data_IF_974530454813
#
_entry.id   IF_974530454813
#
_cell.length_a   1.000
_cell.length_b   1.000
_cell.length_c   1.000
_cell.angle_alpha   90.00
_cell.angle_beta   90.00
_cell.angle_gamma   90.00
#
_symmetry.space_group_name_H-M   'P 1'
#
loop_
_entity.id
_entity.type
_entity.pdbx_description
1 polymer ?
#
# COMPACT_ATOMS: atom_id res chain seq x y z
N UNK A 1 1.23 21.07 -38.20
CA UNK A 1 2.08 21.33 -38.64
C UNK A 1 3.15 22.27 -39.20
N UNK A 2 2.99 23.70 -39.43
CA UNK A 2 3.78 24.55 -39.76
C UNK A 2 4.41 24.98 -38.29
N UNK A 3 3.71 24.54 -37.48
CA UNK A 3 4.65 25.02 -36.03
C UNK A 3 5.17 24.18 -35.06
N UNK A 4 4.78 22.64 -35.71
CA UNK A 4 5.62 21.00 -35.12
C UNK A 4 6.94 21.35 -36.53
N UNK A 5 6.76 21.77 -37.52
CA UNK A 5 7.88 21.65 -38.54
C UNK A 5 8.89 22.70 -37.84
N UNK A 6 8.43 23.57 -37.21
CA UNK A 6 9.64 24.59 -36.66
C UNK A 6 9.87 24.30 -35.15
N UNK A 7 9.35 23.62 -34.96
CA UNK A 7 9.77 22.80 -33.22
C UNK A 7 10.64 22.00 -33.72
N UNK A 8 10.58 21.23 -34.59
CA UNK A 8 11.28 19.95 -35.05
C UNK A 8 13.10 20.33 -35.76
N UNK A 9 12.60 21.67 -36.74
CA UNK A 9 13.96 22.01 -37.20
C UNK A 9 14.71 23.33 -36.06
N UNK A 10 13.87 23.95 -35.11
CA UNK A 10 14.43 23.80 -34.04
C UNK A 10 15.47 22.78 -33.26
N UNK A 11 15.01 21.90 -32.88
CA UNK A 11 15.68 20.37 -32.43
C UNK A 11 16.59 20.01 -33.23
N UNK A 12 16.53 20.01 -34.37
CA UNK A 12 17.56 19.30 -35.45
C UNK A 12 18.44 20.37 -36.15
N UNK A 13 18.96 21.91 -35.04
CA UNK A 13 19.63 22.78 -36.33
C UNK A 13 20.60 22.27 -37.37
N UNK A 14 21.18 21.06 -37.17
CA UNK A 14 22.11 20.51 -38.41
C UNK A 14 20.69 20.28 -40.24
N UNK A 15 19.73 19.93 -39.63
CA UNK A 15 18.95 19.51 -40.50
C UNK A 15 17.91 20.68 -41.39
N UNK A 16 18.29 21.78 -40.22
CA UNK A 16 17.64 23.02 -41.02
C UNK A 16 17.81 23.78 -42.33
N UNK A 17 18.84 23.38 -42.29
CA UNK A 17 19.48 23.82 -43.70
C UNK A 17 18.97 23.29 -45.27
N UNK A 18 18.61 22.08 -44.61
CA UNK A 18 18.02 21.01 -46.07
C UNK A 18 16.46 21.61 -45.98
N UNK A 19 15.98 21.88 -45.01
CA UNK A 19 14.42 22.12 -45.02
C UNK A 19 14.14 23.75 -45.17
N UNK A 20 15.15 24.71 -45.67
CA UNK A 20 14.82 26.13 -45.72
C UNK A 20 14.09 26.76 -47.24
N UNK A 21 14.40 25.47 -48.05
CA UNK A 21 14.54 26.73 -49.18
C UNK A 21 12.96 26.45 -50.13
N UNK A 22 13.39 27.21 -51.11
CA UNK A 22 11.63 27.97 -51.64
C UNK A 22 10.32 27.19 -51.72
N UNK A 23 9.21 27.98 -51.76
CA UNK A 23 8.10 26.89 -52.04
C UNK A 23 7.72 27.17 -53.50
N UNK A 24 8.05 25.82 -53.80
CA UNK A 24 7.71 25.46 -55.18
C UNK A 24 6.26 25.60 -55.86
N UNK A 25 5.38 24.92 -54.69
CA UNK A 25 4.13 25.29 -55.12
C UNK A 25 3.20 24.66 -53.58
N UNK A 26 2.50 25.54 -53.13
CA UNK A 26 1.81 25.74 -51.95
C UNK A 26 0.47 24.91 -52.42
N UNK A 27 -0.30 24.18 -53.06
CA UNK A 27 -0.76 23.35 -53.32
C UNK A 27 -0.28 21.90 -53.02
N UNK A 28 0.88 21.97 -53.97
CA UNK A 28 2.08 20.40 -53.31
C UNK A 28 2.18 20.28 -52.39
N UNK A 29 2.43 21.54 -51.71
CA UNK A 29 3.00 21.16 -50.01
C UNK A 29 2.13 21.28 -49.34
N UNK A 30 0.93 21.47 -49.53
CA UNK A 30 -0.43 20.90 -48.89
C UNK A 30 -0.90 19.74 -48.67
N UNK A 31 -0.77 18.95 -50.22
CA UNK A 31 -0.33 17.89 -50.30
C UNK A 31 0.13 16.49 -49.87
N UNK A 32 1.51 17.04 -49.44
CA UNK A 32 2.32 16.58 -48.85
C UNK A 32 2.37 16.20 -47.50
N UNK A 33 1.77 17.38 -47.00
CA UNK A 33 1.58 17.60 -45.32
C UNK A 33 0.27 16.87 -45.03
N UNK A 34 -0.55 16.88 -45.46
CA UNK A 34 -2.11 16.50 -45.47
C UNK A 34 -1.84 14.80 -45.71
N UNK A 35 -0.94 14.68 -46.67
CA UNK A 35 -0.53 12.74 -46.94
C UNK A 35 0.38 12.49 -46.20
N UNK A 36 1.26 13.40 -45.08
CA UNK A 36 1.88 12.58 -44.20
C UNK A 36 1.22 13.03 -42.78
N UNK A 37 0.51 14.00 -42.64
CA UNK A 37 -0.31 13.96 -41.40
C UNK A 37 -1.58 12.69 -41.47
N UNK A 38 -2.16 12.31 -42.54
CA UNK A 38 -3.06 11.23 -42.79
C UNK A 38 -2.13 9.51 -42.37
N UNK A 39 -1.26 9.95 -42.92
CA UNK A 39 -0.38 8.48 -42.16
C UNK A 39 0.38 8.69 -41.51
N UNK A 40 0.71 9.22 -40.64
CA UNK A 40 0.88 9.89 -39.46
C UNK A 40 -0.30 8.93 -38.29
N UNK A 41 -1.25 10.04 -38.56
CA UNK A 41 -2.60 9.31 -38.06
C UNK A 41 -2.70 7.73 -37.94
N UNK A 42 -2.68 7.06 -39.36
CA UNK A 42 -2.81 5.88 -39.59
C UNK A 42 -1.53 4.67 -38.76
N UNK A 43 -0.50 5.43 -38.68
CA UNK A 43 0.51 4.62 -37.73
C UNK A 43 -0.22 5.04 -36.55
N UNK A 44 -0.19 5.75 -36.25
CA UNK A 44 -0.64 5.90 -34.70
C UNK A 44 -1.84 4.91 -34.60
N UNK A 45 -3.14 5.14 -35.14
CA UNK A 45 -4.02 3.91 -35.25
C UNK A 45 -4.04 2.71 -35.45
N UNK A 46 -2.83 2.10 -35.59
CA UNK A 46 -2.52 1.15 -36.19
C UNK A 46 -1.40 0.51 -34.84
N UNK A 47 -0.71 1.61 -34.46
CA UNK A 47 0.15 1.00 -33.01
C UNK A 47 -1.07 1.02 -31.32
N UNK A 48 -2.03 2.22 -31.79
CA UNK A 48 -3.17 1.99 -30.94
C UNK A 48 -4.03 1.10 -30.96
N UNK A 49 -3.86 0.14 -32.17
CA UNK A 49 -4.92 -0.84 -32.26
C UNK A 49 -4.14 -2.40 -31.13
N UNK A 50 -2.69 -2.20 -31.19
CA UNK A 50 -1.78 -3.30 -30.81
C UNK A 50 -2.43 -4.04 -29.24
N UNK A 51 -2.75 -2.23 -28.51
CA UNK A 51 -3.08 -2.80 -27.00
C UNK A 51 -4.44 -3.48 -26.93
N UNK A 52 -5.36 -3.63 -27.55
CA UNK A 52 -6.88 -3.95 -27.49
C UNK A 52 -6.58 -5.68 -27.27
N UNK A 53 -5.81 -6.21 -28.41
CA UNK A 53 -5.16 -7.92 -28.55
C UNK A 53 -4.36 -7.96 -26.99
N UNK A 54 -3.44 -7.32 -26.67
CA UNK A 54 -2.45 -7.47 -25.57
C UNK A 54 -3.43 -7.76 -24.50
N UNK A 55 -4.08 -6.33 -24.32
CA UNK A 55 -5.14 -6.32 -23.09
C UNK A 55 -6.25 -6.80 -23.01
N UNK A 56 -6.90 -7.80 -24.01
CA UNK A 56 -7.68 -8.51 -24.10
C UNK A 56 -6.91 -10.18 -23.29
N UNK A 57 -5.59 -10.34 -23.47
CA UNK A 57 -5.20 -11.81 -22.88
C UNK A 57 -4.32 -10.98 -21.77
N UNK A 58 -4.29 -10.13 -21.54
CA UNK A 58 -4.13 -9.85 -19.88
C UNK A 58 -5.14 -9.47 -19.52
N UNK A 59 -6.27 -9.42 -19.18
CA UNK A 59 -7.56 -9.66 -18.68
C UNK A 59 -7.91 -10.96 -18.32
N UNK A 60 -7.81 -12.00 -19.65
CA UNK A 60 -7.46 -13.67 -19.69
C UNK A 60 -6.71 -13.97 -18.11
N UNK A 61 -5.71 -13.60 -18.45
CA UNK A 61 -4.34 -14.36 -17.43
C UNK A 61 -4.44 -13.31 -16.32
N UNK A 62 -4.09 -12.20 -15.91
CA UNK A 62 -4.05 -11.14 -14.83
C UNK A 62 -5.39 -10.32 -14.63
N UNK A 63 -6.32 -10.43 -14.43
CA UNK A 63 -7.67 -9.60 -14.80
C UNK A 63 -7.57 -8.16 -13.54
N UNK A 64 -6.71 -8.43 -12.52
CA UNK A 64 -6.26 -7.38 -11.37
C UNK A 64 -5.09 -6.36 -12.16
N UNK A 65 -4.56 -7.08 -13.31
CA UNK A 65 -3.07 -5.96 -13.13
C UNK A 65 -3.57 -4.44 -14.27
N UNK A 66 -4.86 -5.03 -14.60
CA UNK A 66 -5.50 -3.65 -15.14
C UNK A 66 -6.57 -2.89 -14.46
N UNK A 67 -6.79 -3.30 -13.17
CA UNK A 67 -8.33 -2.41 -12.47
C UNK A 67 -7.24 -1.22 -11.37
N UNK A 68 -7.63 -0.08 -11.29
CA UNK A 68 -7.05 0.99 -10.67
C UNK A 68 -6.80 0.72 -8.93
N UNK A 69 -5.86 0.96 -8.68
CA UNK A 69 -5.99 0.65 -7.23
C UNK A 69 -6.92 1.67 -6.27
N UNK A 70 -7.44 1.34 -5.61
CA UNK A 70 -8.42 2.02 -4.37
C UNK A 70 -7.33 2.62 -3.70
N UNK A 71 -7.61 3.98 -2.98
CA UNK A 71 -6.49 4.38 -1.67
C UNK A 71 -6.59 3.49 -0.41
N UNK A 72 -5.76 3.75 0.02
CA UNK A 72 -5.99 2.90 1.09
C UNK A 72 -5.12 3.66 2.79
N UNK A 73 -5.25 3.30 3.70
CA UNK A 73 -4.95 3.87 4.92
C UNK A 73 -4.67 3.13 6.15
N UNK A 74 -4.00 3.36 6.99
CA UNK A 74 -4.44 2.49 8.50
C UNK A 74 -5.15 3.25 9.55
N UNK A 75 -5.83 2.56 10.10
CA UNK A 75 -6.87 3.09 10.74
C UNK A 75 -5.97 2.56 12.63
N UNK A 76 -5.95 3.10 13.53
CA UNK A 76 -6.14 2.90 14.73
C UNK A 76 -6.97 3.28 15.41
N UNK A 77 -7.77 2.27 15.81
CA UNK A 77 -9.09 2.16 16.74
C UNK A 77 -9.13 2.17 17.99
N UNK A 78 -9.07 3.39 18.36
CA UNK A 78 -8.94 3.64 20.11
C UNK A 78 -9.69 3.61 21.02
N UNK A 79 -10.06 2.66 22.18
CA UNK A 79 -11.24 2.23 22.77
C UNK A 79 -11.36 3.56 24.05
N UNK A 80 -12.39 4.06 24.08
CA UNK A 80 -12.31 4.96 25.42
C UNK A 80 -12.45 4.43 25.92
N UNK A 81 -12.22 4.97 27.98
CA UNK A 81 -11.76 5.14 28.77
C UNK A 81 -13.51 4.38 29.33
N UNK A 82 -13.58 3.22 30.15
CA UNK A 82 -14.36 2.54 29.88
C UNK A 82 -15.62 2.31 28.96
N UNK A 83 -15.27 2.42 28.03
CA UNK A 83 -16.47 2.09 26.78
C UNK A 83 -16.69 0.37 26.73
N UNK A 84 -15.20 -0.50 26.81
CA UNK A 84 -15.15 -1.67 27.08
C UNK A 84 -14.34 -2.31 28.19
N UNK A 85 -14.98 -3.58 28.48
CA UNK A 85 -14.39 -4.26 29.11
C UNK A 85 -13.57 -5.38 28.96
N UNK A 86 -13.42 -5.83 27.86
CA UNK A 86 -13.11 -7.29 26.98
C UNK A 86 -13.32 -7.03 25.88
N UNK A 87 -12.23 -8.04 25.07
CA UNK A 87 -12.43 -7.85 23.61
C UNK A 87 -13.40 -7.28 22.64
N UNK A 88 -13.24 -6.91 21.83
CA UNK A 88 -14.55 -6.24 20.75
C UNK A 88 -13.76 -5.86 19.89
N UNK A 89 -14.62 -7.00 18.47
CA UNK A 89 -13.92 -7.33 17.54
C UNK A 89 -15.10 -6.44 16.90
N UNK A 90 -14.18 -5.62 15.79
CA UNK A 90 -14.52 -4.81 14.32
C UNK A 90 -14.75 -5.91 13.48
N UNK A 91 -15.32 -6.19 12.73
CA UNK A 91 -15.53 -6.94 11.91
C UNK A 91 -15.10 -6.38 10.52
N UNK A 92 -14.11 -7.38 9.26
CA UNK A 92 -13.95 -6.91 8.15
C UNK A 92 -15.47 -6.36 7.22
N UNK A 93 -15.20 -5.80 6.76
CA UNK A 93 -16.43 -5.08 5.51
C UNK A 93 -17.03 -3.61 6.36
N UNK A 94 -16.40 -3.84 7.70
CA UNK A 94 -17.14 -2.19 8.79
C UNK A 94 -16.47 -1.31 7.52
N UNK A 95 -17.23 -0.19 7.35
CA UNK A 95 -17.24 1.26 7.00
C UNK A 95 -16.82 2.32 7.63
N UNK A 96 -15.83 3.39 7.27
CA UNK A 96 -15.47 4.13 7.99
C UNK A 96 -15.28 5.39 7.01
N UNK A 97 -16.05 6.87 7.81
CA UNK A 97 -16.01 8.01 6.54
C UNK A 97 -14.07 8.60 7.08
N UNK A 98 -13.76 9.39 6.19
CA UNK A 98 -12.97 9.83 6.53
C UNK A 98 -13.49 11.62 6.64
N UNK A 99 -12.26 12.61 7.22
CA UNK A 99 -12.80 13.68 7.45
C UNK A 99 -13.03 14.02 5.94
N UNK A 100 -14.27 15.80 5.53
CA UNK A 100 -14.24 15.77 4.03
C UNK A 100 -12.83 16.63 3.70
N UNK A 101 -12.35 16.13 2.20
CA UNK A 101 -11.50 16.68 1.72
C UNK A 101 -12.30 17.67 0.29
N UNK A 102 -12.49 18.44 0.04
CA UNK A 102 -12.94 19.59 -0.63
C UNK A 102 -14.23 19.60 -0.49
N UNK A 103 -14.76 19.46 0.35
CA UNK A 103 -16.49 18.87 0.41
C UNK A 103 -16.68 17.73 0.12
N UNK A 104 -15.66 16.76 -0.44
CA UNK A 104 -15.67 15.40 -0.43
C UNK A 104 -16.01 14.06 0.72
N UNK A 105 -16.68 13.28 1.40
CA UNK A 105 -16.17 12.55 2.14
C UNK A 105 -15.89 11.07 1.82
N UNK A 106 -14.20 10.65 1.74
CA UNK A 106 -14.32 9.50 1.07
C UNK A 106 -14.66 8.37 2.15
N UNK A 107 -14.91 6.97 1.72
CA UNK A 107 -15.29 5.75 2.43
C UNK A 107 -14.46 4.96 2.29
N UNK A 108 -14.04 4.34 3.59
CA UNK A 108 -13.17 3.42 3.66
C UNK A 108 -13.87 2.01 3.95
N UNK A 109 -13.14 0.92 3.98
CA UNK A 109 -13.63 -0.51 4.59
C UNK A 109 -12.49 -1.23 5.30
N UNK A 110 -13.02 -1.50 6.52
CA UNK A 110 -11.96 -2.65 7.23
C UNK A 110 -11.72 -4.29 6.14
N UNK A 111 -10.36 -4.12 6.46
CA UNK A 111 -9.73 -5.44 5.60
C UNK A 111 -9.67 -6.92 5.91
N UNK A 112 -9.57 -6.75 7.18
CA UNK A 112 -9.76 -7.90 7.91
C UNK A 112 -10.73 -7.50 8.99
N UNK A 113 -11.07 -8.56 10.52
CA UNK A 113 -11.17 -8.08 11.93
C UNK A 113 -10.52 -7.62 12.47
N UNK A 114 -10.40 -6.79 13.03
CA UNK A 114 -9.79 -6.07 14.18
C UNK A 114 -10.36 -6.11 15.75
N UNK A 115 -9.12 -7.09 16.53
CA UNK A 115 -9.65 -7.14 17.64
C UNK A 115 -9.29 -5.89 18.54
N UNK A 116 -10.40 -5.39 19.41
CA UNK A 116 -10.21 -3.91 20.37
C UNK A 116 -10.53 -4.44 21.33
N UNK A 117 -8.86 -4.05 22.20
CA UNK A 117 -9.22 -4.17 24.19
C UNK A 117 -8.91 -3.32 24.51
N UNK A 118 -9.77 -2.88 26.09
CA UNK A 118 -9.52 -1.50 26.65
C UNK A 118 -8.03 -1.58 27.23
N UNK A 119 -7.36 -2.01 26.15
CA UNK A 119 -5.48 -1.50 26.56
C UNK A 119 -5.24 -0.52 25.59
N UNK A 120 -4.41 0.51 26.54
CA UNK A 120 -3.32 1.74 25.92
C UNK A 120 -1.88 1.63 26.00
N UNK A 121 -1.12 2.20 24.51
CA UNK A 121 0.28 1.74 24.99
C UNK A 121 0.86 3.39 25.13
N UNK A 122 1.10 3.07 26.33
CA UNK A 122 1.82 4.81 26.99
C UNK A 122 2.79 4.84 26.26
N UNK A 123 3.78 3.96 26.53
CA UNK A 123 5.17 4.27 26.19
C UNK A 123 5.96 2.72 25.59
N UNK A 124 7.08 3.23 24.73
CA UNK A 124 7.54 2.53 24.07
C UNK A 124 8.89 2.95 23.84
N UNK A 125 10.13 2.02 24.86
CA UNK A 125 11.55 2.33 25.35
C UNK A 125 11.93 1.00 24.19
N UNK A 126 13.57 1.82 23.63
CA UNK A 126 14.89 0.67 23.20
C UNK A 126 15.74 0.77 24.20
N UNK A 127 16.12 0.28 24.65
CA UNK A 127 17.00 -0.06 25.93
C UNK A 127 18.12 -1.16 25.07
N UNK A 128 19.45 -0.57 24.52
CA UNK A 128 20.42 -0.93 23.62
C UNK A 128 21.58 -1.45 24.98
N UNK A 129 22.09 -2.49 24.97
CA UNK A 129 23.01 -3.23 25.85
C UNK A 129 24.30 -3.75 25.13
N UNK A 130 25.11 -4.06 25.64
CA UNK A 130 26.15 -4.60 25.02
C UNK A 130 26.26 -5.90 23.90
N UNK A 131 25.51 -6.42 24.44
CA UNK A 131 25.33 -7.62 23.89
C UNK A 131 23.47 -8.23 23.45
N UNK A 132 22.82 -7.18 23.82
CA UNK A 132 21.47 -7.47 23.52
C UNK A 132 20.63 -5.83 23.70
N UNK A 133 19.55 -5.57 22.47
CA UNK A 133 18.36 -4.77 22.52
C UNK A 133 17.54 -4.99 23.36
N UNK A 134 16.87 -4.54 24.06
CA UNK A 134 15.39 -5.13 24.60
C UNK A 134 13.97 -3.57 24.11
N UNK A 135 13.24 -4.17 23.74
CA UNK A 135 12.19 -3.74 23.12
C UNK A 135 11.59 -3.33 24.33
N UNK A 136 11.05 -2.50 25.45
CA UNK A 136 9.75 -2.30 25.99
C UNK A 136 8.46 -2.08 25.78
N UNK A 137 7.20 -2.41 25.76
CA UNK A 137 5.98 -1.43 25.57
C UNK A 137 5.22 -1.63 27.15
N UNK A 138 4.85 -0.45 27.25
CA UNK A 138 3.96 -0.01 28.22
C UNK A 138 2.69 -0.11 28.14
N UNK A 139 1.70 -1.20 28.63
CA UNK A 139 0.61 -1.28 28.50
C UNK A 139 -0.32 -0.70 29.38
N UNK A 140 -1.54 0.03 29.67
CA UNK A 140 -2.34 0.28 30.91
C UNK A 140 -3.55 -0.04 30.70
N UNK A 141 -4.14 -0.54 31.56
CA UNK A 141 -5.40 -0.98 31.25
C UNK A 141 -6.70 -0.27 31.82
N UNK A 142 -7.30 0.00 30.65
CA UNK A 142 -8.56 1.41 30.87
C UNK A 142 -9.97 0.88 31.24
N UNK A 143 -9.61 -0.38 31.37
CA UNK A 143 -11.30 -0.80 32.17
C UNK A 143 -10.98 -0.84 33.83
N UNK A 144 -12.50 -1.24 34.33
CA UNK A 144 -12.42 -0.97 35.81
C UNK A 144 -12.28 -2.98 36.29
N UNK A 145 -11.68 -3.10 35.39
CA UNK A 145 -11.51 -4.55 35.59
C UNK A 145 -9.96 -5.28 35.56
N UNK A 146 -9.63 -6.36 36.74
CA UNK A 146 -8.37 -6.96 36.30
C UNK A 146 -7.82 -7.19 34.71
N UNK A 147 -6.49 -7.22 34.20
CA UNK A 147 -5.96 -7.94 33.35
C UNK A 147 -6.62 -9.14 32.71
N UNK A 148 -6.60 -10.54 33.76
CA UNK A 148 -7.26 -11.41 33.67
C UNK A 148 -8.60 -11.64 32.79
N UNK A 149 -9.81 -10.44 32.96
CA UNK A 149 -10.84 -10.42 32.58
C UNK A 149 -10.70 -9.88 31.23
N UNK A 150 -9.58 -9.59 30.40
CA UNK A 150 -9.78 -9.38 28.96
C UNK A 150 -10.26 -10.07 28.59
N UNK A 151 -9.89 -11.43 28.17
CA UNK A 151 -9.45 -12.11 27.39
C UNK A 151 -9.02 -12.31 26.25
N UNK A 152 -7.73 -11.48 26.61
CA UNK A 152 -6.85 -11.11 25.34
C UNK A 152 -5.98 -12.22 25.11
N UNK A 153 -6.34 -12.82 23.68
CA UNK A 153 -5.67 -14.31 23.76
C UNK A 153 -4.52 -13.83 22.20
N UNK A 154 -4.79 -12.72 21.88
CA UNK A 154 -3.85 -11.92 20.79
C UNK A 154 -3.81 -10.77 20.82
N UNK A 155 -3.01 -9.81 20.51
CA UNK A 155 -2.60 -8.79 20.48
C UNK A 155 -2.07 -8.00 19.42
N UNK A 156 -2.24 -7.14 18.39
CA UNK A 156 -1.38 -6.91 17.45
C UNK A 156 -1.19 -5.86 17.34
N UNK A 157 0.46 -5.45 16.86
CA UNK A 157 0.86 -4.36 16.64
C UNK A 157 1.03 -3.82 15.42
N UNK A 158 1.12 -2.45 15.27
CA UNK A 158 1.66 -2.21 14.15
C UNK A 158 2.88 -1.11 14.39
N UNK A 159 3.70 -1.39 13.44
CA UNK A 159 5.08 -0.61 13.43
C UNK A 159 5.06 0.47 12.53
N UNK A 160 4.26 1.52 13.33
CA UNK A 160 4.34 2.67 13.27
C UNK A 160 6.07 3.91 13.16
N UNK A 161 6.52 3.56 12.42
CA UNK A 161 7.94 4.37 12.38
C UNK A 161 8.18 4.70 10.92
N UNK A 162 9.37 5.62 10.82
CA UNK A 162 10.17 5.21 9.71
C UNK A 162 10.28 4.09 8.79
N UNK A 163 10.36 4.22 7.43
CA UNK A 163 10.52 2.53 6.76
C UNK A 163 11.82 1.98 7.62
N UNK A 164 12.96 3.01 7.67
CA UNK A 164 14.16 2.09 7.99
C UNK A 164 13.89 1.54 9.79
N UNK A 165 13.18 2.02 10.35
CA UNK A 165 13.21 1.92 11.91
C UNK A 165 11.75 0.46 11.63
N UNK A 166 11.00 1.02 10.90
CA UNK A 166 10.09 -0.54 11.06
C UNK A 166 10.56 -1.65 10.69
N UNK A 167 11.09 -1.46 9.32
CA UNK A 167 11.51 -2.29 8.79
C UNK A 167 13.02 -3.13 9.66
N UNK A 168 13.97 -2.64 10.18
CA UNK A 168 14.88 -2.79 11.04
C UNK A 168 14.24 -3.56 12.43
N UNK A 169 13.35 -2.96 13.63
CA UNK A 169 12.49 -3.51 13.88
C UNK A 169 11.47 -5.21 13.60
N UNK A 170 10.94 -5.01 12.62
CA UNK A 170 10.65 -6.20 11.99
C UNK A 170 11.84 -7.30 12.09
N UNK A 171 12.81 -6.96 11.53
CA UNK A 171 13.66 -8.34 11.42
C UNK A 171 14.48 -8.82 12.91
N UNK A 172 14.43 -7.54 13.51
CA UNK A 172 14.46 -8.04 14.40
C UNK A 172 13.97 -8.89 15.55
N UNK A 173 12.39 -8.93 15.55
CA UNK A 173 11.29 -9.32 16.04
C UNK A 173 11.42 -11.26 15.10
N UNK A 174 11.74 -11.08 13.80
CA UNK A 174 11.45 -12.63 12.96
C UNK A 174 12.80 -12.75 13.05
N UNK A 175 13.88 -12.13 12.86
CA UNK A 175 15.12 -13.34 13.08
C UNK A 175 16.24 -13.26 13.76
N UNK A 176 16.17 -12.18 15.08
CA UNK A 176 16.83 -11.88 15.78
C UNK A 176 16.34 -11.75 17.23
N UNK A 177 14.93 -12.44 17.60
CA UNK A 177 14.25 -12.30 18.88
C UNK A 177 14.74 -13.46 19.51
N UNK A 178 15.38 -13.40 20.62
CA UNK A 178 15.72 -13.93 21.95
C UNK A 178 14.89 -14.46 22.63
N UNK A 179 14.04 -13.50 23.28
CA UNK A 179 13.07 -13.89 24.43
C UNK A 179 11.79 -13.30 24.42
N UNK A 180 10.86 -13.27 24.75
CA UNK A 180 9.92 -12.32 25.00
C UNK A 180 9.24 -12.96 26.81
N UNK A 181 9.33 -11.47 26.84
CA UNK A 181 8.40 -11.35 28.47
C UNK A 181 6.89 -10.69 28.44
N UNK A 182 6.30 -10.96 29.54
CA UNK A 182 5.29 -10.06 30.68
C UNK A 182 5.31 -9.76 31.76
N UNK A 183 5.39 -8.37 31.85
CA UNK A 183 6.01 -8.07 33.19
C UNK A 183 4.66 -7.30 33.36
N UNK A 184 4.11 -7.51 34.78
CA UNK A 184 3.03 -7.51 35.53
C UNK A 184 3.94 -6.72 37.06
N UNK A 185 3.28 -6.15 37.36
CA UNK A 185 3.60 -5.93 39.10
C UNK A 185 3.79 -6.56 39.88
N UNK A 186 3.40 -7.96 39.91
CA UNK A 186 3.67 -9.00 40.69
C UNK A 186 4.46 -10.06 40.34
N UNK A 187 4.76 -10.05 38.91
CA UNK A 187 4.74 -11.52 38.36
C UNK A 187 5.54 -10.95 36.87
N UNK A 188 6.51 -11.82 36.11
CA UNK A 188 7.64 -12.04 34.93
C UNK A 188 6.43 -13.20 34.33
N UNK A 189 6.09 -13.25 33.19
CA UNK A 189 5.66 -14.42 32.39
C UNK A 189 6.55 -14.33 31.38
N UNK A 190 7.47 -15.35 31.28
CA UNK A 190 8.08 -16.13 29.88
C UNK A 190 7.07 -16.68 28.82
N UNK A 191 7.15 -15.71 27.66
CA UNK A 191 6.22 -16.38 26.23
C UNK A 191 7.71 -17.27 25.49
N UNK A 192 6.70 -18.33 24.58
CA UNK A 192 7.78 -18.44 23.90
C UNK A 192 8.10 -17.59 22.70
N UNK A 193 9.14 -17.73 22.03
CA UNK A 193 9.45 -16.86 20.31
C UNK A 193 8.59 -16.85 19.10
N UNK A 194 7.90 -18.49 19.43
CA UNK A 194 6.53 -18.44 18.50
C UNK A 194 5.02 -18.02 18.60
N UNK A 195 5.04 -17.07 19.71
CA UNK A 195 3.94 -16.12 20.52
C UNK A 195 3.88 -14.88 19.40
N UNK A 196 4.74 -14.74 18.17
CA UNK A 196 4.72 -13.44 17.38
C UNK A 196 5.15 -13.72 16.36
N UNK A 197 3.87 -13.55 15.58
CA UNK A 197 3.29 -14.11 13.57
C UNK A 197 2.85 -12.87 13.15
N UNK A 198 3.51 -12.80 12.03
CA UNK A 198 3.57 -11.81 10.69
C UNK A 198 1.90 -11.73 10.99
N UNK A 199 1.61 -10.32 10.07
CA UNK A 199 0.03 -10.49 9.87
C UNK A 199 -0.24 -9.46 8.23
N UNK A 200 -0.86 -9.99 7.64
CA UNK A 200 -0.89 -9.43 6.36
C UNK A 200 -0.54 -10.20 5.28
N UNK A 201 -0.30 -11.48 5.70
CA UNK A 201 0.26 -12.50 4.36
C UNK A 201 -0.75 -13.27 4.27
N UNK A 202 -1.92 -13.92 4.69
CA UNK A 202 -2.80 -14.60 5.00
C UNK A 202 -3.99 -14.22 3.65
N UNK A 203 -4.57 -15.25 3.14
CA UNK A 203 -5.75 -14.86 2.35
C UNK A 203 -6.89 -14.12 3.02
N UNK A 204 -7.14 -14.09 4.19
CA UNK A 204 -8.60 -13.23 4.85
C UNK A 204 -7.71 -12.15 5.09
N UNK A 205 -6.56 -11.39 5.22
CA UNK A 205 -5.88 -10.90 5.56
C UNK A 205 -5.70 -9.53 3.95
N UNK A 206 -5.94 -10.04 3.17
CA UNK A 206 -5.80 -9.55 1.95
C UNK A 206 -6.53 -7.81 1.65
N UNK A 207 -5.53 -6.50 1.43
CA UNK A 207 -5.73 -5.58 0.96
C UNK A 207 -6.56 -5.35 -0.09
N UNK A 208 -6.73 -5.84 -0.50
CA UNK A 208 -6.83 -5.68 -2.06
C UNK A 208 -7.57 -7.04 -2.78
N UNK A 209 -8.87 -6.55 -2.90
CA UNK A 209 -9.55 -7.83 -3.19
C UNK A 209 -9.58 -8.54 -4.58
N UNK A 210 -8.54 -9.64 -4.58
CA UNK A 210 -8.26 -10.99 -5.67
C UNK A 210 -8.83 -11.97 -5.84
N UNK A 211 -9.35 -12.42 -6.99
CA UNK A 211 -10.27 -13.44 -7.40
C UNK A 211 -9.52 -14.95 -7.17
N UNK A 212 -10.29 -15.61 -6.73
CA UNK A 212 -9.71 -16.89 -6.32
C UNK A 212 -9.54 -17.79 -7.26
N UNK A 213 -9.43 -17.77 -8.79
CA UNK A 213 -8.92 -18.38 -9.67
C UNK A 213 -7.37 -18.03 -9.65
N UNK A 214 -7.11 -16.72 -9.12
CA UNK A 214 -5.31 -16.73 -9.75
C UNK A 214 -4.55 -16.80 -8.09
N UNK A 215 -3.55 -17.08 -8.52
CA UNK A 215 -2.31 -17.27 -8.12
C UNK A 215 -2.08 -16.41 -7.09
N UNK A 216 -1.84 -16.60 -5.70
CA UNK A 216 -2.16 -15.78 -4.49
C UNK A 216 -0.86 -15.08 -4.17
N UNK A 217 0.29 -15.86 -4.98
CA UNK A 217 1.54 -15.00 -4.66
C UNK A 217 1.98 -13.73 -5.89
N UNK A 218 0.43 -13.72 -6.72
CA UNK A 218 0.84 -12.07 -7.34
C UNK A 218 0.18 -11.05 -6.30
N UNK A 219 -0.47 -11.66 -5.24
CA UNK A 219 -1.50 -10.38 -4.81
C UNK A 219 -0.21 -9.67 -3.61
N UNK A 220 0.60 -10.73 -3.33
CA UNK A 220 1.36 -10.25 -2.16
C UNK A 220 2.45 -9.40 -2.80
N UNK A 221 3.10 -9.59 -4.42
CA UNK A 221 3.81 -8.87 -4.72
C UNK A 221 3.25 -7.65 -5.10
N UNK A 222 1.85 -7.59 -5.42
CA UNK A 222 1.02 -6.11 -5.84
C UNK A 222 0.88 -5.39 -4.74
N UNK A 223 0.73 -6.14 -3.48
CA UNK A 223 0.41 -5.24 -1.82
C UNK A 223 1.77 -4.62 -1.43
N UNK A 224 2.55 -5.60 -1.77
CA UNK A 224 3.61 -5.26 -0.84
C UNK A 224 4.68 -3.51 -1.84
N UNK A 225 4.27 -3.89 -3.03
CA UNK A 225 5.11 -2.46 -3.96
C UNK A 225 4.04 -1.73 -4.18
N UNK A 226 2.57 -1.89 -3.96
CA UNK A 226 1.44 -0.63 -3.34
C UNK A 226 1.33 0.48 -2.59
N UNK A 227 1.34 -0.93 -1.17
CA UNK A 227 1.54 -0.20 0.05
C UNK A 227 2.06 -0.96 1.30
N UNK A 228 3.53 -0.76 1.09
CA UNK A 228 4.60 -1.30 2.36
C UNK A 228 4.31 -1.15 3.44
N UNK A 229 3.26 -0.43 4.26
CA UNK A 229 3.08 -0.14 5.23
C UNK A 229 2.14 -1.42 6.05
N UNK A 230 2.09 -3.06 5.38
CA UNK A 230 1.98 -4.38 6.25
C UNK A 230 2.19 -4.68 6.93
N UNK A 231 3.27 -3.96 7.77
CA UNK A 231 4.08 -4.36 9.01
C UNK A 231 2.95 -4.64 10.42
N UNK A 232 2.33 -5.54 10.15
CA UNK A 232 1.74 -6.04 11.27
C UNK A 232 2.61 -7.30 12.03
N UNK A 233 2.73 -7.54 13.69
CA UNK A 233 2.70 -8.51 14.15
C UNK A 233 1.91 -8.82 15.86
#
# INVERSE_FOLDING_TARGET
MKKDGQHFSKIYPHLSRFLSDEIVDPEAERIIESFAFLTARLKEKLKDNLPEITQSMIQLLWPNYLRPLPSCAILNFQPKERAISTKHVIPKGTFVSSKPVDGTTCQFQTTMDVSVYPLVLNSVTSTSGTESTIIELELENISDGDFSSLQCDELSFYLSGSDYSALTTYQWFFNYLTKIYVKTEDKIISLPLDSISSVGFDKSESLIPYPDNTFEGYRLIQEFFFFLKILFL
#
